data_IF_120561487683
#
_entry.id   IF_120561487683
#
_cell.length_a   1.000
_cell.length_b   1.000
_cell.length_c   1.000
_cell.angle_alpha   90.00
_cell.angle_beta   90.00
_cell.angle_gamma   90.00
#
_symmetry.space_group_name_H-M   'P 1'
#
loop_
_entity.id
_entity.type
_entity.pdbx_description
1 polymer ?
#
# COMPACT_ATOMS: atom_id res chain seq x y z
N UNK A 1 -20.00 -42.83 34.65
CA UNK A 1 -20.76 -42.58 33.24
C UNK A 1 -20.82 -40.96 33.74
N UNK A 2 -20.59 -40.27 33.56
CA UNK A 2 -20.27 -39.70 31.99
C UNK A 2 -19.47 -38.21 32.17
N UNK A 3 -17.99 -38.28 31.08
CA UNK A 3 -16.94 -37.89 31.02
C UNK A 3 -17.34 -36.40 30.14
N UNK A 4 -17.61 -34.95 30.81
CA UNK A 4 -17.25 -33.95 30.51
C UNK A 4 -16.41 -33.57 29.53
N UNK A 5 -16.70 -34.20 28.60
CA UNK A 5 -15.65 -33.48 27.01
C UNK A 5 -15.85 -32.43 26.73
N UNK A 6 -15.68 -30.91 27.28
CA UNK A 6 -15.29 -29.59 26.76
C UNK A 6 -15.17 -29.45 25.57
N UNK A 7 -15.75 -29.55 24.29
CA UNK A 7 -15.21 -29.55 23.19
C UNK A 7 -15.09 -28.34 22.47
N UNK A 8 -14.14 -27.46 23.19
CA UNK A 8 -13.82 -25.99 22.31
C UNK A 8 -13.15 -26.35 21.25
N UNK A 9 -14.47 -25.67 20.77
CA UNK A 9 -14.33 -25.31 19.03
C UNK A 9 -13.16 -24.89 18.80
N UNK A 10 -12.19 -25.67 17.34
CA UNK A 10 -11.03 -24.81 16.77
C UNK A 10 -11.76 -24.20 15.98
N UNK A 11 -11.98 -22.31 16.00
CA UNK A 11 -11.86 -21.47 14.99
C UNK A 11 -10.62 -21.67 13.99
N UNK A 12 -10.36 -22.22 13.15
CA UNK A 12 -9.60 -21.97 12.08
C UNK A 12 -10.28 -20.69 11.82
N UNK A 13 -8.74 -20.27 12.14
CA UNK A 13 -8.58 -19.08 11.12
C UNK A 13 -7.99 -19.35 9.82
N UNK A 14 -8.65 -19.23 9.11
CA UNK A 14 -8.26 -19.50 7.02
C UNK A 14 -7.87 -17.72 6.88
N UNK A 15 -6.56 -17.77 7.01
CA UNK A 15 -5.75 -16.46 6.46
C UNK A 15 -5.89 -17.03 5.11
N UNK A 16 -7.17 -16.31 4.52
CA UNK A 16 -7.28 -16.18 3.36
C UNK A 16 -6.12 -15.10 2.34
N UNK A 17 -4.79 -15.55 2.34
CA UNK A 17 -4.18 -14.97 1.46
C UNK A 17 -4.53 -15.04 0.30
N UNK A 18 -5.23 -13.90 0.25
CA UNK A 18 -5.48 -13.31 -0.87
C UNK A 18 -4.00 -13.07 -1.94
N UNK A 19 -3.52 -13.69 -2.82
CA UNK A 19 -2.60 -13.57 -3.59
C UNK A 19 -2.52 -11.75 -4.05
N UNK A 20 -1.42 -11.22 -3.59
CA UNK A 20 -1.78 -9.78 -3.47
C UNK A 20 -1.27 -9.48 -5.00
N UNK A 21 -1.98 -8.77 -5.81
CA UNK A 21 -2.15 -7.28 -6.85
C UNK A 21 0.10 -7.52 -7.75
N UNK A 22 -0.21 -8.00 -8.94
CA UNK A 22 0.84 -8.27 -9.84
C UNK A 22 2.07 -6.70 -8.84
N UNK A 23 1.66 -5.86 -8.66
CA UNK A 23 1.99 -4.25 -8.93
C UNK A 23 2.59 -4.25 -6.97
N UNK A 24 2.03 -5.05 -6.11
CA UNK A 24 1.67 -4.77 -4.68
C UNK A 24 3.09 -4.62 -4.06
N UNK A 25 4.30 -5.72 -4.09
CA UNK A 25 5.36 -5.40 -3.63
C UNK A 25 6.25 -3.78 -4.05
N UNK A 26 5.71 -3.80 -5.62
CA UNK A 26 6.27 -2.32 -6.37
C UNK A 26 6.23 -1.28 -5.19
N UNK A 27 4.42 -1.20 -5.02
CA UNK A 27 4.21 -0.47 -4.72
C UNK A 27 4.41 0.04 -3.05
N UNK A 28 4.53 -1.03 -2.39
CA UNK A 28 5.01 -1.03 -1.26
C UNK A 28 6.60 -0.76 -0.59
N UNK A 29 7.59 -1.12 -1.50
CA UNK A 29 9.00 -0.41 -2.21
C UNK A 29 8.63 1.12 -2.40
N UNK A 30 8.01 2.08 -3.39
CA UNK A 30 7.48 2.96 -3.80
C UNK A 30 7.44 3.78 -2.61
N UNK A 31 6.40 3.40 -1.87
CA UNK A 31 5.71 3.72 -0.59
C UNK A 31 6.88 3.84 0.48
N UNK A 32 7.66 3.11 0.89
CA UNK A 32 8.34 2.80 1.87
C UNK A 32 9.41 4.07 1.79
N UNK A 33 9.72 4.44 0.17
CA UNK A 33 10.85 5.11 -0.34
C UNK A 33 10.31 6.73 -0.23
N UNK A 34 9.08 7.16 -0.66
CA UNK A 34 8.29 7.76 -0.02
C UNK A 34 8.64 8.38 1.10
N UNK A 35 7.95 7.37 2.19
CA UNK A 35 8.11 7.68 3.55
C UNK A 35 9.13 7.80 4.02
N UNK A 36 10.30 7.44 3.96
CA UNK A 36 11.85 7.46 4.12
C UNK A 36 12.41 9.01 3.42
N UNK A 37 11.89 9.51 2.55
CA UNK A 37 11.63 10.68 2.19
C UNK A 37 11.18 12.12 2.71
N UNK A 38 10.09 11.67 3.34
CA UNK A 38 9.41 12.82 4.05
C UNK A 38 9.70 12.45 5.57
N UNK A 39 10.56 11.32 6.25
CA UNK A 39 10.54 10.60 7.03
C UNK A 39 9.63 10.85 7.99
N UNK A 40 8.46 9.97 7.76
CA UNK A 40 7.48 9.51 7.75
C UNK A 40 6.72 10.83 8.11
N UNK A 41 6.79 11.98 8.20
CA UNK A 41 5.66 13.53 8.37
C UNK A 41 5.28 13.45 7.10
N UNK A 42 3.94 13.51 6.76
CA UNK A 42 3.20 14.06 5.83
C UNK A 42 2.27 15.40 5.75
N UNK A 43 2.20 15.65 7.29
CA UNK A 43 1.43 16.54 7.68
C UNK A 43 1.10 17.89 6.69
N UNK A 44 2.55 18.56 6.26
CA UNK A 44 2.56 19.57 5.89
C UNK A 44 2.73 19.24 4.23
N UNK A 45 2.70 17.97 3.36
CA UNK A 45 2.78 17.41 2.31
C UNK A 45 1.18 17.68 1.75
N UNK A 46 1.62 18.31 0.35
CA UNK A 46 0.62 18.77 -0.50
C UNK A 46 -0.10 17.50 -1.42
N UNK A 47 -0.68 17.05 -1.94
CA UNK A 47 -0.94 15.95 -3.32
C UNK A 47 -0.03 16.41 -4.17
N UNK A 48 0.78 17.76 -4.60
CA UNK A 48 1.21 18.27 -5.80
C UNK A 48 2.87 17.55 -5.39
N UNK A 49 3.06 17.82 -4.59
CA UNK A 49 4.83 17.02 -3.45
C UNK A 49 4.62 15.71 -3.32
N UNK A 50 3.57 15.10 -3.36
CA UNK A 50 3.66 13.75 -3.43
C UNK A 50 3.40 12.55 -4.64
N UNK A 51 2.47 13.91 -5.06
CA UNK A 51 2.83 13.17 -7.47
C UNK A 51 4.12 13.27 -7.78
N UNK A 52 4.63 14.39 -6.98
CA UNK A 52 5.72 14.34 -7.69
C UNK A 52 6.75 13.77 -7.51
N UNK A 53 6.94 12.94 -6.36
CA UNK A 53 7.79 12.49 -5.49
C UNK A 53 7.36 10.63 -5.92
N UNK A 54 6.16 10.52 -5.68
CA UNK A 54 5.78 8.91 -6.66
C UNK A 54 6.21 8.57 -8.01
N UNK A 55 5.46 9.76 -8.47
CA UNK A 55 6.34 9.81 -10.36
C UNK A 55 7.92 9.42 -9.87
N UNK A 56 8.33 10.61 -9.22
CA UNK A 56 10.15 10.16 -9.27
C UNK A 56 10.17 8.37 -8.92
N UNK A 57 9.61 7.95 -8.20
CA UNK A 57 9.43 6.41 -7.99
C UNK A 57 9.07 5.53 -8.85
N UNK A 58 8.05 5.64 -9.69
CA UNK A 58 7.96 5.01 -10.97
C UNK A 58 9.08 5.34 -12.26
N UNK A 59 9.33 6.72 -12.19
CA UNK A 59 11.17 6.51 -13.32
C UNK A 59 12.04 5.95 -12.98
N UNK A 60 12.20 5.65 -11.89
CA UNK A 60 13.53 4.50 -10.86
C UNK A 60 13.24 3.13 -11.01
N UNK A 61 11.98 2.65 -10.98
CA UNK A 61 11.71 1.25 -10.64
C UNK A 61 11.01 0.55 -12.12
N UNK A 62 10.49 1.42 -12.83
CA UNK A 62 9.94 0.86 -14.13
C UNK A 62 10.17 1.65 -15.16
N UNK A 63 9.78 0.91 -16.50
CA UNK A 63 10.20 2.01 -18.10
C UNK A 63 8.84 1.57 -19.18
N UNK A 64 9.34 2.39 -20.30
CA UNK A 64 8.48 2.51 -21.11
C UNK A 64 6.61 2.35 -20.42
N UNK A 65 5.75 1.02 -21.23
CA UNK A 65 4.47 1.55 -20.50
C UNK A 65 4.45 0.82 -19.14
N UNK A 66 5.18 0.41 -18.11
CA UNK A 66 4.92 -0.05 -16.68
C UNK A 66 5.28 1.46 -16.14
N UNK A 67 5.88 2.43 -16.74
CA UNK A 67 6.47 3.94 -16.28
C UNK A 67 4.89 4.60 -16.78
N UNK A 68 4.55 4.88 -17.62
CA UNK A 68 3.60 5.37 -17.84
C UNK A 68 2.22 4.73 -17.36
N UNK A 69 1.95 4.30 -17.23
CA UNK A 69 0.71 3.03 -16.46
C UNK A 69 0.82 3.35 -14.77
N UNK A 70 2.45 3.53 -14.38
CA UNK A 70 2.60 3.92 -12.90
C UNK A 70 2.72 5.41 -12.36
N UNK A 71 2.92 6.44 -13.24
CA UNK A 71 2.52 7.64 -13.09
C UNK A 71 1.06 7.83 -13.21
N UNK A 72 0.11 7.55 -14.26
CA UNK A 72 -1.22 7.86 -14.21
C UNK A 72 -1.76 7.13 -13.16
N UNK A 73 -1.48 6.03 -12.28
CA UNK A 73 -2.27 5.67 -11.13
C UNK A 73 -2.02 6.45 -9.97
N UNK A 74 -0.72 7.00 -9.87
CA UNK A 74 -0.49 7.96 -9.16
C UNK A 74 -0.93 9.04 -9.00
N UNK A 75 -1.46 9.82 -9.79
CA UNK A 75 -1.87 10.74 -10.67
C UNK A 75 -3.42 10.65 -10.27
N UNK A 76 -4.53 9.64 -10.63
CA UNK A 76 -5.48 9.16 -10.27
C UNK A 76 -5.34 8.80 -8.92
N UNK A 77 -4.90 8.15 -7.95
CA UNK A 77 -4.86 8.32 -6.82
C UNK A 77 -4.75 9.19 -5.85
N UNK A 78 -3.74 10.20 -6.21
CA UNK A 78 -3.01 11.08 -5.56
C UNK A 78 -3.87 11.23 -4.50
N UNK A 79 -4.55 11.80 -3.93
CA UNK A 79 -5.48 12.26 -2.77
C UNK A 79 -5.85 11.03 -1.62
N UNK A 80 -6.31 10.41 -2.38
CA UNK A 80 -6.50 8.95 -1.44
C UNK A 80 -5.47 8.62 -0.49
N UNK A 81 -4.27 8.44 -1.67
CA UNK A 81 -2.72 8.34 -1.26
C UNK A 81 -2.30 8.90 -0.27
N UNK A 82 -2.37 10.46 -0.19
CA UNK A 82 -1.89 11.24 0.66
C UNK A 82 -2.39 11.14 1.75
N UNK A 83 -3.94 11.21 1.72
CA UNK A 83 -4.87 10.68 2.97
C UNK A 83 -4.29 9.72 3.52
N UNK A 84 -3.97 8.26 3.23
CA UNK A 84 -3.73 7.02 3.58
C UNK A 84 -2.41 7.09 4.19
N UNK A 85 -1.39 8.43 3.87
CA UNK A 85 0.01 8.78 4.30
C UNK A 85 -0.29 9.65 5.83
N UNK A 86 -0.99 10.19 5.70
CA UNK A 86 -1.61 11.45 6.90
C UNK A 86 -2.27 10.69 7.93
N UNK A 87 -2.36 9.58 7.65
CA UNK A 87 -3.49 8.53 8.80
C UNK A 87 -2.11 7.63 9.12
N UNK A 88 -0.96 7.82 8.60
CA UNK A 88 0.01 6.66 9.15
C UNK A 88 -0.49 5.30 8.52
N UNK A 89 -1.09 5.01 7.87
CA UNK A 89 -1.20 3.37 7.39
C UNK A 89 0.20 3.06 7.02
N UNK A 90 0.37 1.76 6.88
CA UNK A 90 1.44 0.61 6.50
C UNK A 90 1.70 0.96 5.29
N UNK A 91 2.44 0.39 4.30
CA UNK A 91 2.62 0.56 3.06
C UNK A 91 1.66 -0.12 1.99
N UNK A 92 1.52 -1.34 2.76
CA UNK A 92 0.16 -2.53 2.24
C UNK A 92 -0.99 -1.66 2.19
N UNK A 93 -1.67 -1.06 3.35
CA UNK A 93 -2.77 -0.48 3.33
C UNK A 93 -2.74 0.87 2.20
N UNK A 94 -1.73 1.28 1.96
CA UNK A 94 -1.64 2.66 1.17
C UNK A 94 -1.80 1.97 -0.01
N UNK A 95 -1.32 0.47 -0.11
CA UNK A 95 -0.94 -0.10 -1.37
C UNK A 95 -2.27 -0.44 -2.00
N UNK A 96 -3.32 -0.98 -0.98
CA UNK A 96 -4.57 -1.19 -1.16
C UNK A 96 -5.75 -0.47 -1.88
N UNK A 97 -5.70 1.02 -1.16
CA UNK A 97 -6.10 1.98 -1.26
C UNK A 97 -6.01 2.55 -2.82
N UNK A 98 -5.13 2.20 -3.32
CA UNK A 98 -4.79 2.54 -4.96
C UNK A 98 -4.72 1.28 -5.87
N UNK A 99 -5.81 0.06 -5.48
CA UNK A 99 -5.38 -1.35 -5.76
C UNK A 99 -4.54 -1.90 -6.26
N UNK A 100 -3.49 -1.40 -5.83
CA UNK A 100 -2.33 -2.11 -6.24
C UNK A 100 -1.85 -3.73 -5.34
N UNK A 101 -2.69 -3.53 -4.68
CA UNK A 101 -2.62 -4.77 -3.16
C UNK A 101 -4.24 -4.71 -3.83
#
# INVERSE_FOLDING_TARGET
MVSKLSLVALVALVAVVAADGPFCSLCQKMVNDVKTKYNNDFSSVTAGQLVTSMKGECDSNTSGFEDSICKKIVSDNNDKLLAALKASQSSYQVCQTGNLC
#
